data_IF_298006943771
#
_entry.id   IF_298006943771
#
_cell.length_a   1.000
_cell.length_b   1.000
_cell.length_c   1.000
_cell.angle_alpha   90.00
_cell.angle_beta   90.00
_cell.angle_gamma   90.00
#
_symmetry.space_group_name_H-M   'P 1'
#
loop_
_entity.id
_entity.type
_entity.pdbx_description
1 polymer ?
#
# COMPACT_ATOMS: atom_id res chain seq x y z
N UNK A 1 27.66 26.22 17.55
CA UNK A 1 28.09 24.61 17.97
C UNK A 1 28.55 24.35 16.45
N UNK A 2 30.17 23.66 16.65
CA UNK A 2 30.74 23.63 15.26
C UNK A 2 30.64 22.28 15.05
N UNK A 3 30.17 21.95 13.62
CA UNK A 3 29.88 20.13 13.32
C UNK A 3 30.96 19.65 12.70
N UNK A 4 31.73 18.82 13.34
CA UNK A 4 32.63 18.06 12.66
C UNK A 4 32.15 16.50 11.46
N UNK A 5 32.25 16.65 10.17
CA UNK A 5 32.19 15.37 9.74
C UNK A 5 33.34 14.84 9.90
N UNK A 6 33.13 13.21 10.37
CA UNK A 6 34.31 12.77 10.04
C UNK A 6 33.81 10.89 9.04
N UNK A 7 34.66 10.80 8.21
CA UNK A 7 34.38 10.10 7.12
C UNK A 7 34.42 8.44 7.55
N UNK A 8 33.24 8.04 7.08
CA UNK A 8 32.91 6.75 7.98
C UNK A 8 34.40 5.47 8.24
N UNK A 9 35.10 5.70 7.26
CA UNK A 9 36.42 4.63 7.23
C UNK A 9 36.77 5.11 9.10
N UNK A 10 36.60 5.96 9.59
CA UNK A 10 37.06 6.70 10.22
C UNK A 10 36.08 6.52 11.86
N UNK A 11 35.03 5.86 11.79
CA UNK A 11 34.15 6.09 12.60
C UNK A 11 34.27 4.23 12.68
N UNK A 12 35.10 4.17 13.94
CA UNK A 12 35.16 2.70 14.05
C UNK A 12 34.07 1.81 14.72
N UNK A 13 33.80 2.69 15.68
CA UNK A 13 32.54 2.58 16.85
C UNK A 13 31.09 1.94 16.04
N UNK A 14 30.70 3.18 15.20
CA UNK A 14 29.44 2.59 13.94
C UNK A 14 30.06 1.24 12.95
N UNK A 15 30.78 1.97 12.78
CA UNK A 15 31.21 0.10 11.65
C UNK A 15 31.61 -0.89 12.81
N UNK A 16 31.95 -0.85 13.92
CA UNK A 16 31.86 -1.92 14.80
C UNK A 16 30.58 -2.26 14.85
N UNK A 17 29.65 -1.44 15.37
CA UNK A 17 28.17 -1.88 15.45
C UNK A 17 27.74 -2.63 14.45
N UNK A 18 27.70 -2.13 13.60
CA UNK A 18 27.29 -2.66 12.14
C UNK A 18 27.97 -4.05 12.30
N UNK A 19 28.71 -4.20 12.16
CA UNK A 19 29.45 -5.54 11.82
C UNK A 19 29.79 -6.78 13.08
N UNK A 20 29.05 -5.91 14.43
CA UNK A 20 29.49 -6.73 15.31
C UNK A 20 28.05 -8.24 15.54
N UNK A 21 26.89 -7.55 14.76
CA UNK A 21 25.84 -8.25 14.59
C UNK A 21 26.40 -9.62 14.22
N UNK A 22 27.42 -9.45 12.48
CA UNK A 22 27.88 -10.79 11.40
C UNK A 22 28.51 -11.23 12.42
N UNK A 23 29.78 -10.93 13.32
CA UNK A 23 30.71 -11.18 13.91
C UNK A 23 30.78 -12.51 14.90
N UNK A 24 29.28 -12.03 15.89
CA UNK A 24 29.13 -12.91 16.80
C UNK A 24 27.88 -14.38 16.08
N UNK A 25 27.32 -14.26 14.74
CA UNK A 25 26.52 -14.95 14.35
C UNK A 25 27.05 -16.74 14.81
N UNK A 26 28.14 -16.68 14.91
CA UNK A 26 28.62 -18.50 14.95
C UNK A 26 28.83 -18.53 16.36
N UNK A 27 28.68 -18.02 17.35
CA UNK A 27 28.97 -18.17 19.06
C UNK A 27 28.01 -17.81 19.98
N UNK A 28 27.12 -16.77 19.96
CA UNK A 28 26.29 -16.24 20.94
C UNK A 28 24.88 -17.18 21.22
N UNK A 29 25.01 -17.94 22.40
CA UNK A 29 23.75 -18.24 23.01
C UNK A 29 22.44 -17.27 22.95
N UNK A 30 22.42 -15.76 22.31
CA UNK A 30 21.56 -15.11 22.39
C UNK A 30 21.32 -15.34 21.48
N UNK A 31 21.99 -15.55 20.17
CA UNK A 31 21.17 -15.87 18.53
C UNK A 31 20.20 -17.04 18.56
N UNK A 32 19.45 -16.85 19.02
CA UNK A 32 18.02 -18.15 18.46
C UNK A 32 18.00 -17.81 17.08
N UNK A 33 18.49 -19.53 16.61
CA UNK A 33 18.47 -19.46 15.17
C UNK A 33 16.96 -19.18 14.86
N UNK A 34 16.65 -17.84 13.91
CA UNK A 34 15.08 -18.14 13.68
C UNK A 34 15.06 -19.06 13.07
N UNK A 35 13.78 -19.88 14.06
CA UNK A 35 12.96 -21.12 13.79
C UNK A 35 12.98 -20.90 12.56
N UNK A 36 13.46 -22.16 12.13
CA UNK A 36 13.08 -21.77 10.04
C UNK A 36 11.65 -22.04 10.19
N UNK A 37 11.62 -20.85 9.02
CA UNK A 37 10.27 -20.78 8.72
C UNK A 37 9.36 -21.72 9.03
N UNK A 38 8.20 -22.30 8.93
CA UNK A 38 7.46 -23.36 9.32
C UNK A 38 7.32 -23.60 7.38
N UNK A 39 8.22 -24.75 7.47
CA UNK A 39 8.05 -24.91 5.86
C UNK A 39 6.67 -25.44 5.59
N UNK A 40 5.78 -24.82 5.19
CA UNK A 40 4.06 -24.90 4.64
C UNK A 40 4.62 -25.85 3.67
N UNK A 41 4.23 -26.78 4.44
CA UNK A 41 4.44 -28.07 3.10
C UNK A 41 3.67 -27.84 1.72
N UNK A 42 4.65 -27.68 0.55
CA UNK A 42 3.92 -26.65 -0.24
C UNK A 42 3.19 -28.09 -1.44
N UNK A 43 3.49 -29.16 -0.63
CA UNK A 43 2.16 -30.75 -0.61
C UNK A 43 0.72 -30.26 -1.13
N UNK A 44 0.39 -29.85 -2.05
CA UNK A 44 -0.99 -29.49 -2.15
C UNK A 44 -1.72 -28.10 -2.73
N UNK A 45 -0.70 -27.74 -3.23
CA UNK A 45 -1.53 -26.52 -4.21
C UNK A 45 -1.00 -26.59 -5.32
N UNK A 46 -2.05 -27.29 -6.38
CA UNK A 46 -1.68 -27.41 -7.89
C UNK A 46 -1.63 -26.10 -7.99
N UNK A 47 -0.66 -25.41 -8.63
CA UNK A 47 -0.46 -24.00 -8.84
C UNK A 47 -1.11 -24.04 -10.58
N UNK A 48 -1.26 -25.00 -11.25
CA UNK A 48 -2.57 -25.51 -12.29
C UNK A 48 -3.96 -25.01 -11.81
N UNK A 49 -4.38 -25.87 -10.94
CA UNK A 49 -5.99 -25.53 -10.13
C UNK A 49 -6.16 -24.15 -10.05
N UNK A 50 -5.42 -23.36 -9.69
CA UNK A 50 -5.14 -21.93 -9.00
C UNK A 50 -5.65 -21.02 -10.41
N UNK A 51 -4.57 -21.50 -11.40
CA UNK A 51 -4.65 -20.74 -12.52
C UNK A 51 -6.25 -21.13 -13.52
N UNK A 52 -6.57 -22.61 -13.57
CA UNK A 52 -7.49 -22.85 -14.28
C UNK A 52 -8.86 -21.87 -13.70
N UNK A 53 -9.27 -22.13 -12.56
CA UNK A 53 -10.13 -21.09 -11.80
C UNK A 53 -10.19 -19.48 -12.23
N UNK A 54 -8.96 -19.12 -11.69
CA UNK A 54 -8.82 -17.55 -12.42
C UNK A 54 -9.42 -17.58 -13.74
N UNK A 55 -9.16 -18.45 -14.98
CA UNK A 55 -8.68 -17.92 -16.52
C UNK A 55 -10.92 -18.54 -16.20
N UNK A 56 -11.61 -19.28 -15.59
CA UNK A 56 -12.77 -19.26 -16.02
C UNK A 56 -13.41 -18.57 -14.62
N UNK A 57 -13.45 -17.71 -13.85
CA UNK A 57 -13.90 -16.43 -13.71
C UNK A 57 -13.71 -15.29 -14.81
N UNK A 58 -12.54 -15.10 -15.29
CA UNK A 58 -12.53 -14.06 -16.35
C UNK A 58 -13.35 -14.34 -17.29
N UNK A 59 -13.41 -15.70 -17.76
CA UNK A 59 -14.30 -16.17 -18.82
C UNK A 59 -16.25 -15.62 -18.28
N UNK A 60 -16.06 -15.86 -16.97
CA UNK A 60 -17.70 -15.52 -16.96
C UNK A 60 -18.13 -14.30 -16.61
N UNK A 61 -16.62 -13.35 -16.24
CA UNK A 61 -17.17 -12.43 -16.10
C UNK A 61 -17.54 -11.58 -17.55
N UNK A 62 -17.37 -12.10 -18.32
CA UNK A 62 -17.12 -11.51 -20.09
C UNK A 62 -18.74 -11.46 -19.91
N UNK A 63 -19.56 -12.49 -19.90
CA UNK A 63 -21.17 -12.66 -19.84
C UNK A 63 -21.65 -11.42 -19.17
N UNK A 64 -21.17 -10.93 -17.99
CA UNK A 64 -21.32 -9.84 -17.21
C UNK A 64 -21.39 -8.66 -17.50
N UNK A 65 -20.28 -8.37 -17.79
CA UNK A 65 -20.01 -6.98 -18.48
C UNK A 65 -20.87 -6.44 -20.14
N UNK A 66 -21.09 -5.29 -20.30
CA UNK A 66 -22.05 -4.97 -21.51
C UNK A 66 -20.63 -5.49 -22.34
N UNK A 67 -19.31 -4.32 -22.25
CA UNK A 67 -18.31 -3.80 -23.48
C UNK A 67 -17.48 -5.57 -23.65
N UNK A 68 -17.56 -6.21 -22.66
CA UNK A 68 -16.85 -7.75 -22.56
C UNK A 68 -17.73 -8.82 -23.60
N UNK A 69 -19.07 -8.52 -23.36
CA UNK A 69 -19.57 -9.65 -24.05
C UNK A 69 -20.15 -9.21 -25.46
N UNK A 70 -19.88 -7.77 -25.65
CA UNK A 70 -20.25 -7.36 -27.05
C UNK A 70 -19.05 -7.66 -27.83
N UNK A 71 -17.78 -7.25 -27.52
CA UNK A 71 -16.54 -8.12 -27.60
C UNK A 71 -16.08 -9.33 -28.40
N UNK A 72 -16.54 -10.08 -26.97
CA UNK A 72 -16.31 -12.08 -27.93
C UNK A 72 -17.43 -12.02 -28.68
N UNK A 73 -18.73 -11.26 -28.77
CA UNK A 73 -19.82 -11.27 -29.67
C UNK A 73 -18.86 -11.09 -31.58
N UNK A 74 -17.88 -9.55 -31.27
CA UNK A 74 -17.58 -9.49 -32.49
C UNK A 74 -16.17 -9.78 -32.88
N UNK A 75 -15.47 -10.69 -32.19
CA UNK A 75 -14.51 -11.29 -31.62
C UNK A 75 -14.61 -12.86 -32.80
N UNK A 76 -15.47 -13.17 -32.19
CA UNK A 76 -15.59 -14.85 -32.04
C UNK A 76 -16.46 -14.91 -33.98
N UNK A 77 -17.16 -14.06 -34.29
CA UNK A 77 -18.03 -14.41 -35.24
C UNK A 77 -16.95 -13.34 -36.53
N UNK A 78 -16.25 -12.65 -36.39
CA UNK A 78 -15.42 -11.91 -37.58
C UNK A 78 -16.47 -10.90 -37.83
N UNK A 79 -17.75 -10.82 -36.90
CA UNK A 79 -18.91 -9.95 -37.88
C UNK A 79 -18.35 -8.45 -37.10
N UNK A 80 -18.35 -7.98 -38.58
CA UNK A 80 -18.13 -6.09 -38.44
C UNK A 80 -19.37 -5.35 -38.48
N UNK A 81 -20.57 -6.15 -37.08
CA UNK A 81 -21.39 -5.36 -36.90
C UNK A 81 -21.57 -3.72 -36.46
N UNK A 82 -21.35 -2.76 -37.39
CA UNK A 82 -21.24 -1.72 -36.93
C UNK A 82 -22.17 -0.94 -35.74
N UNK A 83 -23.40 -1.85 -35.43
CA UNK A 83 -24.00 -1.32 -34.23
C UNK A 83 -24.00 -1.61 -33.37
N UNK A 84 -22.72 -3.16 -33.26
CA UNK A 84 -22.51 -3.50 -31.67
C UNK A 84 -20.85 -2.50 -31.45
N UNK A 85 -20.33 -1.98 -32.76
CA UNK A 85 -19.31 -1.16 -32.53
C UNK A 85 -19.74 0.01 -31.75
N UNK A 86 -20.95 0.83 -32.58
CA UNK A 86 -21.22 1.64 -31.90
C UNK A 86 -22.11 2.05 -30.46
N UNK A 87 -22.01 0.70 -30.03
CA UNK A 87 -22.48 0.99 -28.53
C UNK A 87 -21.62 0.46 -27.28
N UNK A 88 -20.53 0.46 -28.35
CA UNK A 88 -19.41 0.21 -27.15
C UNK A 88 -18.66 1.51 -26.50
N UNK A 89 -18.43 1.44 -25.09
CA UNK A 89 -17.81 3.09 -24.48
C UNK A 89 -16.78 3.15 -25.39
N UNK A 90 -16.22 4.84 -25.09
CA UNK A 90 -15.09 4.98 -26.13
C UNK A 90 -13.85 4.64 -25.97
N UNK A 91 -13.41 4.26 -24.60
CA UNK A 91 -11.80 3.67 -24.69
C UNK A 91 -12.18 2.13 -25.57
N UNK A 92 -13.40 1.74 -25.23
CA UNK A 92 -13.09 0.09 -25.68
C UNK A 92 -13.56 0.21 -27.30
N UNK A 93 -14.03 1.42 -27.84
CA UNK A 93 -14.33 2.18 -29.01
C UNK A 93 -13.07 2.05 -29.95
N UNK A 94 -12.09 2.96 -29.34
CA UNK A 94 -11.23 3.13 -29.78
C UNK A 94 -10.15 2.25 -30.17
N UNK A 95 -9.74 1.23 -29.02
CA UNK A 95 -9.30 0.16 -28.43
C UNK A 95 -9.44 -1.18 -29.97
N UNK A 96 -10.63 -1.02 -30.18
CA UNK A 96 -11.34 -2.10 -30.86
C UNK A 96 -10.98 -1.25 -32.36
N UNK A 97 -11.21 -0.34 -32.47
CA UNK A 97 -10.42 0.27 -34.16
C UNK A 97 -9.25 0.06 -34.52
N UNK A 98 -8.45 0.34 -33.67
CA UNK A 98 -7.06 0.55 -33.49
C UNK A 98 -6.79 -1.27 -33.69
N UNK A 99 -7.80 -2.02 -33.96
CA UNK A 99 -7.02 -3.99 -34.13
C UNK A 99 -6.67 -4.39 -32.41
N UNK A 100 -6.89 -3.33 -31.57
CA UNK A 100 -5.63 -4.13 -30.68
C UNK A 100 -6.25 -5.38 -29.72
N UNK A 101 -7.97 -5.84 -30.16
CA UNK A 101 -8.00 -6.74 -28.91
C UNK A 101 -8.41 -8.25 -30.18
N UNK A 102 -7.64 -9.15 -28.99
CA UNK A 102 -8.05 -10.72 -29.74
C UNK A 102 -8.57 -11.27 -29.09
N UNK A 103 -9.25 -12.51 -29.83
CA UNK A 103 -9.31 -13.31 -28.98
C UNK A 103 -8.97 -15.02 -28.98
N UNK A 104 -8.34 -15.63 -28.22
CA UNK A 104 -8.09 -16.75 -27.93
C UNK A 104 -8.63 -17.68 -26.59
N UNK A 105 -8.55 -18.61 -26.83
CA UNK A 105 -9.49 -19.77 -25.83
C UNK A 105 -10.40 -19.17 -25.33
N UNK A 106 -11.59 -17.94 -25.45
CA UNK A 106 -12.33 -17.54 -24.85
C UNK A 106 -12.11 -16.47 -24.23
N UNK A 107 -10.45 -15.92 -24.03
CA UNK A 107 -10.20 -14.58 -22.95
C UNK A 107 -9.76 -13.68 -24.42
N UNK A 108 -10.25 -12.30 -23.96
CA UNK A 108 -9.77 -11.02 -24.55
C UNK A 108 -8.48 -10.78 -24.32
N UNK A 109 -7.44 -10.49 -25.16
CA UNK A 109 -5.90 -10.33 -25.04
C UNK A 109 -5.90 -8.76 -26.01
N UNK A 110 -5.41 -7.71 -24.71
CA UNK A 110 -4.98 -6.26 -25.62
C UNK A 110 -3.45 -6.26 -25.99
N UNK A 111 -3.58 -5.88 -26.99
CA UNK A 111 -2.15 -5.49 -27.94
C UNK A 111 -1.62 -4.46 -27.53
N UNK A 112 -0.76 -4.14 -26.65
CA UNK A 112 0.17 -3.09 -26.49
C UNK A 112 1.71 -3.20 -27.46
N UNK A 113 2.10 -1.84 -27.45
CA UNK A 113 3.53 -1.75 -28.43
C UNK A 113 4.44 -3.35 -28.17
N UNK A 114 4.39 -3.99 -26.94
CA UNK A 114 5.47 -4.50 -26.68
C UNK A 114 5.53 -5.90 -26.54
N UNK A 115 3.67 -6.11 -25.88
CA UNK A 115 3.06 -7.42 -25.07
C UNK A 115 1.56 -7.18 -25.60
N UNK A 116 0.80 -8.61 -25.85
CA UNK A 116 -0.51 -8.98 -25.12
C UNK A 116 -0.78 -9.44 -24.07
N UNK A 117 -1.60 -8.59 -23.35
CA UNK A 117 -2.11 -9.00 -21.79
C UNK A 117 -3.45 -9.06 -21.30
N UNK A 118 -3.98 -9.84 -20.98
CA UNK A 118 -4.99 -10.22 -20.61
C UNK A 118 -6.17 -8.77 -20.22
N UNK A 119 -7.21 -8.59 -20.77
CA UNK A 119 -8.20 -7.58 -20.23
C UNK A 119 -9.15 -8.12 -19.51
N UNK A 120 -9.23 -7.67 -18.43
CA UNK A 120 -10.10 -7.63 -17.42
C UNK A 120 -11.32 -6.53 -17.32
N UNK A 121 -12.30 -7.37 -16.97
CA UNK A 121 -13.80 -6.24 -17.27
C UNK A 121 -14.32 -6.39 -15.43
N UNK A 122 -14.03 -7.34 -15.06
CA UNK A 122 -14.93 -7.44 -13.48
C UNK A 122 -14.13 -7.18 -12.58
N UNK A 123 -14.23 -6.67 -11.29
CA UNK A 123 -14.12 -5.75 -10.00
C UNK A 123 -13.13 -7.50 -9.22
N UNK A 124 -13.59 -8.93 -9.00
CA UNK A 124 -12.85 -9.92 -8.94
C UNK A 124 -11.33 -10.06 -9.31
N UNK A 125 -11.40 -10.28 -10.71
CA UNK A 125 -10.04 -10.37 -11.27
C UNK A 125 -9.23 -9.45 -11.36
N UNK A 126 -9.66 -8.15 -11.40
CA UNK A 126 -8.90 -7.26 -11.25
C UNK A 126 -8.21 -6.91 -10.08
N UNK A 127 -9.35 -7.18 -8.61
CA UNK A 127 -8.61 -7.11 -7.31
C UNK A 127 -7.33 -8.05 -7.26
N UNK A 128 -7.67 -9.46 -7.73
CA UNK A 128 -6.62 -10.58 -7.89
C UNK A 128 -5.53 -10.29 -8.08
N UNK A 129 -5.63 -9.46 -9.39
CA UNK A 129 -4.01 -8.89 -9.73
C UNK A 129 -3.56 -7.58 -9.48
N UNK A 130 -4.63 -6.62 -8.57
CA UNK A 130 -3.84 -6.16 -8.17
C UNK A 130 -3.03 -6.36 -6.67
N UNK A 131 -3.83 -7.23 -5.94
CA UNK A 131 -3.19 -8.21 -4.76
C UNK A 131 -1.92 -9.04 -5.47
N UNK A 132 -1.84 -9.81 -6.29
CA UNK A 132 -0.85 -10.63 -6.34
C UNK A 132 0.48 -9.20 -6.41
N UNK A 133 0.20 -8.11 -7.66
CA UNK A 133 1.16 -7.31 -8.07
C UNK A 133 1.59 -6.63 -6.77
N UNK A 134 1.13 -6.66 -5.72
CA UNK A 134 0.89 -5.61 -4.58
C UNK A 134 1.68 -6.02 -3.14
N UNK A 135 0.43 -7.31 -2.90
CA UNK A 135 0.30 -7.62 -1.37
C UNK A 135 1.37 -8.59 -1.37
N UNK A 136 1.30 -9.30 -2.54
CA UNK A 136 2.08 -10.82 -2.61
C UNK A 136 3.58 -10.22 -2.40
N UNK A 137 3.76 -12.11 -0.82
CA UNK A 137 4.71 -11.80 -0.37
C UNK A 137 6.16 -11.71 -0.98
N UNK A 138 5.93 -11.97 -2.42
CA UNK A 138 6.99 -12.20 -3.55
C UNK A 138 7.32 -10.70 -3.63
N UNK A 139 6.57 -9.85 -3.34
CA UNK A 139 6.43 -8.88 -4.26
C UNK A 139 6.72 -7.23 -2.83
N UNK A 140 6.32 -7.56 -1.64
CA UNK A 140 6.63 -6.83 -0.66
C UNK A 140 6.19 -6.11 -0.90
N UNK A 141 4.95 -5.51 -1.23
CA UNK A 141 4.21 -3.68 -1.42
C UNK A 141 5.25 -3.57 -1.90
N UNK A 142 5.48 -3.19 -3.51
CA UNK A 142 6.20 -2.57 -4.51
C UNK A 142 5.68 -1.27 -4.10
N UNK A 143 6.21 0.13 -4.49
CA UNK A 143 6.29 1.58 -4.77
C UNK A 143 5.06 1.55 -6.13
N UNK A 144 4.73 2.52 -5.76
CA UNK A 144 3.31 2.52 -6.72
C UNK A 144 3.88 2.57 -8.36
N UNK A 145 5.42 3.11 -9.12
CA UNK A 145 5.66 2.74 -9.93
C UNK A 145 6.31 1.35 -10.49
N UNK A 146 6.74 0.69 -9.80
CA UNK A 146 6.59 -0.65 -9.94
C UNK A 146 5.65 -1.71 -9.59
N UNK A 147 4.81 -1.19 -8.94
CA UNK A 147 3.61 -2.04 -9.35
C UNK A 147 2.48 -1.75 -10.23
N UNK A 148 2.50 -0.01 -10.98
CA UNK A 148 1.94 -0.23 -12.30
C UNK A 148 2.42 -0.74 -13.48
N UNK A 149 4.15 -1.07 -13.22
CA UNK A 149 4.74 -1.73 -14.39
C UNK A 149 4.11 -3.20 -14.18
N UNK A 150 4.29 -3.60 -13.35
CA UNK A 150 4.17 -5.08 -12.92
C UNK A 150 2.09 -5.57 -13.70
N UNK A 151 1.47 -4.48 -13.22
CA UNK A 151 -0.19 -4.81 -13.83
C UNK A 151 -0.26 -4.47 -15.17
N UNK A 152 0.41 -3.63 -15.81
CA UNK A 152 1.00 -3.53 -17.41
C UNK A 152 1.57 -4.28 -18.44
N UNK A 153 2.26 -5.37 -17.24
CA UNK A 153 2.57 -6.92 -18.27
C UNK A 153 1.85 -7.47 -17.94
N UNK A 154 0.79 -7.62 -17.11
CA UNK A 154 -0.10 -9.34 -16.98
C UNK A 154 -1.36 -8.76 -17.37
N UNK A 155 -2.08 -7.84 -17.40
CA UNK A 155 -3.69 -7.42 -17.41
C UNK A 155 -3.84 -5.94 -17.76
N UNK A 156 -4.63 -5.37 -18.59
CA UNK A 156 -5.56 -4.30 -18.84
C UNK A 156 -6.73 -4.20 -18.61
N UNK A 157 -7.14 -2.75 -18.38
CA UNK A 157 -8.76 -2.55 -18.56
C UNK A 157 -8.75 -1.22 -18.25
N UNK A 158 -9.77 -0.20 -18.52
CA UNK A 158 -9.85 1.31 -19.23
C UNK A 158 -9.28 1.99 -18.43
N UNK A 159 -9.61 1.85 -16.65
CA UNK A 159 -9.30 2.61 -15.90
C UNK A 159 -7.88 1.82 -15.13
N UNK A 160 -7.16 1.31 -15.21
CA UNK A 160 -5.92 0.87 -14.87
C UNK A 160 -4.87 1.06 -13.89
N UNK A 161 -4.35 2.67 -15.22
CA UNK A 161 -3.71 2.74 -14.28
C UNK A 161 -4.11 3.75 -13.13
N UNK A 162 -5.27 4.49 -13.27
CA UNK A 162 -5.91 4.88 -12.03
C UNK A 162 -6.29 3.94 -10.59
N UNK A 163 -6.71 3.27 -10.93
CA UNK A 163 -6.90 2.24 -10.08
C UNK A 163 -6.19 1.72 -9.00
N UNK A 164 -4.70 1.39 -9.62
CA UNK A 164 -3.15 0.68 -9.81
C UNK A 164 -3.12 1.79 -8.54
N UNK A 165 -2.69 3.08 -8.78
CA UNK A 165 -1.98 3.96 -7.98
C UNK A 165 -3.25 4.34 -6.56
N UNK A 166 -4.90 4.09 -6.87
CA UNK A 166 -5.44 4.41 -5.97
C UNK A 166 -5.31 3.86 -4.71
N UNK A 167 -4.83 2.10 -5.49
CA UNK A 167 -4.68 0.82 -4.51
C UNK A 167 -3.70 1.12 -3.55
N UNK A 168 -2.33 1.74 -4.61
CA UNK A 168 -1.37 1.43 -3.80
C UNK A 168 -1.45 2.41 -2.59
N UNK A 169 -2.12 3.67 -2.83
CA UNK A 169 -2.18 4.85 -1.83
C UNK A 169 -3.25 4.17 -1.04
N UNK A 170 -4.37 3.66 -0.87
CA UNK A 170 -5.22 3.03 -0.07
C UNK A 170 -4.33 1.60 1.05
N UNK A 171 -3.27 1.59 0.70
CA UNK A 171 -2.40 0.17 1.04
C UNK A 171 -2.39 0.68 2.65
N UNK A 172 -2.68 -0.32 3.82
CA UNK A 172 -2.39 0.60 5.22
C UNK A 172 -1.11 0.18 5.80
N UNK A 173 -0.17 -1.05 4.66
CA UNK A 173 1.11 -0.97 5.13
C UNK A 173 2.25 -0.18 4.28
N UNK A 174 1.55 0.16 3.65
CA UNK A 174 2.51 1.22 2.51
C UNK A 174 2.57 2.49 3.51
N UNK A 175 1.26 2.92 3.92
CA UNK A 175 1.39 4.18 4.33
C UNK A 175 1.88 3.89 5.74
N UNK A 176 1.85 3.00 6.28
CA UNK A 176 2.68 2.92 7.59
C UNK A 176 3.94 2.81 7.16
N UNK A 177 4.88 2.59 6.65
CA UNK A 177 6.37 2.14 6.10
C UNK A 177 6.60 3.27 5.16
N UNK A 178 6.06 4.17 4.98
CA UNK A 178 6.44 5.39 3.43
C UNK A 178 6.29 6.16 4.80
N UNK A 179 7.92 7.12 4.29
CA UNK A 179 8.23 8.28 4.86
C UNK A 179 6.98 9.33 4.03
N UNK A 180 7.37 10.36 5.81
CA UNK A 180 6.33 11.22 5.40
C UNK A 180 6.92 12.28 4.32
N UNK A 181 6.06 12.81 3.66
CA UNK A 181 7.15 13.34 2.30
C UNK A 181 6.52 14.86 2.86
N UNK A 182 5.93 15.29 3.50
CA UNK A 182 5.29 16.30 4.25
C UNK A 182 6.35 17.49 4.30
N UNK A 183 6.38 18.67 3.86
CA UNK A 183 7.36 19.69 4.82
C UNK A 183 7.67 19.32 6.14
N UNK A 184 8.84 19.59 6.18
CA UNK A 184 9.84 19.69 7.32
C UNK A 184 9.08 20.69 8.42
N UNK A 185 8.85 20.11 9.50
CA UNK A 185 8.24 21.24 10.80
C UNK A 185 8.82 22.78 10.48
N UNK A 186 8.38 23.51 10.83
CA UNK A 186 9.07 24.81 10.98
C UNK A 186 10.20 25.10 12.23
N UNK A 187 10.50 25.90 12.74
CA UNK A 187 11.29 26.11 13.82
C UNK A 187 10.13 26.47 15.30
N UNK A 188 10.50 26.32 16.06
CA UNK A 188 9.68 26.71 17.19
C UNK A 188 9.52 27.50 17.26
N UNK A 189 8.25 28.59 17.16
CA UNK A 189 8.14 29.60 17.40
C UNK A 189 7.90 29.62 18.91
N UNK A 190 8.43 30.69 19.61
CA UNK A 190 7.66 30.81 20.85
C UNK A 190 6.92 31.69 21.29
N UNK A 191 5.95 31.45 21.95
CA UNK A 191 5.18 32.39 22.50
C UNK A 191 5.40 33.59 23.30
N UNK A 192 5.54 34.79 22.60
CA UNK A 192 6.04 35.87 23.41
C UNK A 192 5.18 36.91 23.95
N UNK A 193 5.00 37.59 24.69
CA UNK A 193 4.10 39.02 25.10
C UNK A 193 3.20 38.19 25.62
N UNK A 194 3.20 37.48 27.03
CA UNK A 194 2.72 37.67 27.96
C UNK A 194 2.94 38.70 29.36
N UNK A 195 1.79 39.13 29.38
CA UNK A 195 1.83 40.42 30.30
C UNK A 195 1.13 40.27 31.65
N UNK A 196 0.02 38.95 31.84
CA UNK A 196 -0.98 39.00 32.90
C UNK A 196 -1.19 37.54 33.39
N UNK A 197 -1.06 37.39 34.51
CA UNK A 197 -1.25 35.54 35.14
C UNK A 197 -2.55 35.09 34.17
N UNK A 198 -2.80 33.97 33.95
CA UNK A 198 -3.93 33.04 33.11
C UNK A 198 -3.93 33.58 31.73
N UNK A 199 -3.66 34.58 31.43
CA UNK A 199 -3.38 35.16 29.79
C UNK A 199 -3.48 33.55 29.13
N UNK A 200 -2.00 32.75 29.07
CA UNK A 200 -1.76 31.58 28.78
C UNK A 200 -1.52 30.36 29.36
N UNK A 201 -2.61 29.53 29.28
CA UNK A 201 -2.27 27.95 30.43
C UNK A 201 -2.00 27.05 29.53
N UNK A 202 -0.97 26.08 30.30
CA UNK A 202 -0.82 24.51 29.43
C UNK A 202 -1.55 23.58 30.61
N UNK A 203 -2.15 22.89 29.94
CA UNK A 203 -3.04 21.58 30.63
C UNK A 203 -2.51 20.03 30.13
N UNK A 204 -2.24 19.16 31.09
CA UNK A 204 -2.13 18.17 30.92
C UNK A 204 -2.79 16.70 31.53
N UNK A 205 -2.61 16.10 30.94
CA UNK A 205 -3.32 14.73 31.71
C UNK A 205 -2.74 13.56 32.25
N UNK A 206 -2.72 13.83 33.46
CA UNK A 206 -1.78 12.12 33.78
C UNK A 206 -3.02 11.61 34.51
N UNK A 207 -2.32 9.88 33.52
CA UNK A 207 -3.23 9.51 33.45
C UNK A 207 -2.97 7.77 34.21
N UNK A 208 -3.80 6.72 34.10
CA UNK A 208 -2.74 5.35 34.96
C UNK A 208 -2.71 5.83 36.13
N UNK A 209 -3.62 6.41 36.82
CA UNK A 209 -3.06 6.81 38.60
C UNK A 209 -3.66 5.43 39.31
N UNK A 210 -2.96 4.98 40.33
CA UNK A 210 -4.04 4.41 41.69
C UNK A 210 -5.58 4.98 41.54
N UNK A 211 -6.58 4.18 41.78
CA UNK A 211 -7.90 4.96 42.12
C UNK A 211 -7.74 5.32 43.79
N UNK A 212 -8.38 6.89 43.95
CA UNK A 212 -8.06 7.82 45.02
C UNK A 212 -9.19 8.03 45.22
N UNK A 213 -9.47 8.59 46.61
CA UNK A 213 -10.90 9.26 46.76
C UNK A 213 -11.73 8.56 46.55
N UNK A 214 -13.07 9.17 47.39
CA UNK A 214 -14.65 8.17 47.61
C UNK A 214 -14.92 8.11 46.29
N UNK A 215 -14.57 8.80 44.80
CA UNK A 215 -15.34 8.43 43.67
C UNK A 215 -14.41 7.72 42.83
N UNK A 216 -13.23 6.93 43.22
CA UNK A 216 -12.14 6.40 42.70
C UNK A 216 -11.38 7.35 41.70
N UNK A 217 -11.26 7.92 41.16
CA UNK A 217 -10.80 8.76 40.41
C UNK A 217 -9.32 8.50 40.11
N UNK A 218 -8.92 8.26 38.44
CA UNK A 218 -7.65 7.44 38.41
C UNK A 218 -6.39 8.21 37.66
N UNK A 219 -7.33 9.61 37.16
CA UNK A 219 -6.52 10.80 36.15
C UNK A 219 -6.52 11.71 36.92
N UNK A 220 -5.62 12.64 36.64
CA UNK A 220 -5.66 14.13 36.89
C UNK A 220 -5.25 15.20 36.07
N UNK A 221 -6.51 16.25 35.80
CA UNK A 221 -5.61 17.21 34.98
C UNK A 221 -4.65 18.54 35.80
N UNK A 222 -3.68 18.40 34.96
CA UNK A 222 -2.92 19.50 35.26
C UNK A 222 -2.85 20.62 34.61
N UNK A 223 -3.39 21.54 35.23
CA UNK A 223 -3.26 23.43 34.49
C UNK A 223 -2.29 23.79 35.10
N UNK A 224 -1.43 24.72 34.55
CA UNK A 224 -0.43 25.25 34.93
C UNK A 224 -0.33 27.06 34.08
N UNK A 225 -0.90 27.77 35.13
CA UNK A 225 -0.62 29.26 34.07
C UNK A 225 1.16 29.42 34.00
N UNK A 226 1.45 30.28 32.12
CA UNK A 226 2.50 30.10 31.94
C UNK A 226 3.84 31.50 32.90
N UNK A 227 2.37 32.35 33.32
CA UNK A 227 2.96 33.47 33.45
C UNK A 227 3.73 33.36 35.11
N UNK A 228 2.47 32.68 35.64
CA UNK A 228 3.11 32.92 37.53
C UNK A 228 3.70 31.42 37.53
N UNK A 229 3.23 30.61 36.77
CA UNK A 229 3.65 29.04 37.21
C UNK A 229 2.94 28.43 38.26
N UNK A 230 1.73 28.85 38.37
CA UNK A 230 1.09 27.91 39.74
C UNK A 230 -0.05 27.16 38.69
N UNK A 231 0.35 25.90 39.05
CA UNK A 231 -0.49 24.33 39.30
C UNK A 231 -1.87 24.71 39.24
N UNK A 232 -2.66 24.10 38.77
CA UNK A 232 -4.21 23.83 39.28
C UNK A 232 -4.26 22.58 39.07
N UNK A 233 -4.22 20.97 40.07
CA UNK A 233 -4.90 20.35 39.85
C UNK A 233 -6.26 19.89 40.09
N UNK A 234 -6.67 19.04 39.05
CA UNK A 234 -8.54 18.34 38.77
C UNK A 234 -8.51 17.00 38.78
N UNK A 235 -9.10 16.44 40.23
CA UNK A 235 -8.74 15.01 39.92
C UNK A 235 -10.24 14.36 38.77
N UNK A 236 -9.94 13.47 37.79
CA UNK A 236 -10.84 13.09 37.22
C UNK A 236 -10.48 10.93 37.32
#
# INVERSE_FOLDING_TARGET
MTIFHKAGNIQKNADGLSRWALANSAGNPAYLPLEAEPKIPIEGINITDIGTKFFEEVRESYNQEKNCHMLTSLLDKDCKDTSLVNALDGVWKNSYSEGRFHLFDGIIYHRTKHSCVMTLCSRLPINTILHECHDSIYYGHLSEGRTLEKVKNRAWWPSWRKETIDYCHACDRCQKANRSTGKKFGLMIHIQGIRSPWEVSHMDCITALPPSGGKGYNACLVIVDRYSKTPIFLPC
#
